data_IF_532840688803
#
_entry.id   IF_532840688803
#
_cell.length_a   1.000
_cell.length_b   1.000
_cell.length_c   1.000
_cell.angle_alpha   90.00
_cell.angle_beta   90.00
_cell.angle_gamma   90.00
#
_symmetry.space_group_name_H-M   'P 1'
#
loop_
_entity.id
_entity.type
_entity.pdbx_description
1 polymer ?
#
# COMPACT_ATOMS: atom_id res chain seq x y z
N UNK A 1 4.70 3.96 -13.91
CA UNK A 1 4.91 3.76 -12.52
C UNK A 1 3.39 2.44 -11.81
N UNK A 2 2.54 3.63 -11.74
CA UNK A 2 1.06 3.85 -11.41
C UNK A 2 0.78 2.99 -11.81
N UNK A 3 0.60 2.53 -13.31
CA UNK A 3 -0.58 1.43 -13.82
C UNK A 3 0.37 0.54 -13.50
N UNK A 4 1.47 0.01 -13.24
CA UNK A 4 1.91 -1.60 -12.44
C UNK A 4 1.78 -1.55 -11.19
N UNK A 5 2.01 -0.68 -10.57
CA UNK A 5 1.59 -0.66 -9.07
C UNK A 5 -0.24 -1.14 -8.98
N UNK A 6 -1.03 -0.73 -9.27
CA UNK A 6 -2.13 -1.50 -9.94
C UNK A 6 -2.20 -2.71 -10.23
N UNK A 7 -1.73 -3.09 -11.42
CA UNK A 7 -1.89 -4.37 -11.50
C UNK A 7 -1.17 -5.38 -10.06
N UNK A 8 -0.14 -5.15 -9.50
CA UNK A 8 0.62 -5.43 -8.84
C UNK A 8 -0.74 -5.79 -7.53
N UNK A 9 -1.23 -4.58 -7.08
CA UNK A 9 -2.42 -4.66 -6.27
C UNK A 9 -3.68 -5.63 -6.42
N UNK A 10 -3.93 -5.90 -7.65
CA UNK A 10 -5.21 -6.46 -8.43
C UNK A 10 -4.64 -8.14 -8.21
N UNK A 11 -3.47 -8.14 -8.45
CA UNK A 11 -2.78 -9.59 -8.19
C UNK A 11 -2.91 -9.85 -7.36
N UNK A 12 -2.51 -9.24 -6.44
CA UNK A 12 -2.17 -9.58 -5.13
C UNK A 12 -3.73 -10.06 -4.28
N UNK A 13 -4.87 -9.26 -4.64
CA UNK A 13 -5.83 -8.98 -4.38
C UNK A 13 -6.58 -10.85 -4.83
N UNK A 14 -6.20 -11.10 -6.05
CA UNK A 14 -6.74 -12.33 -6.89
C UNK A 14 -6.14 -13.33 -5.54
N UNK A 15 -4.71 -13.33 -5.96
CA UNK A 15 -3.65 -14.60 -5.52
C UNK A 15 -3.94 -14.88 -4.26
N UNK A 16 -4.19 -14.08 -3.43
CA UNK A 16 -4.27 -13.78 -1.53
C UNK A 16 -5.42 -13.83 -1.79
N UNK A 17 -6.16 -13.09 -1.78
CA UNK A 17 -7.89 -13.20 -1.19
C UNK A 17 -8.44 -14.32 -1.61
N UNK A 18 -8.41 -14.97 -2.72
CA UNK A 18 -9.13 -16.59 -3.14
C UNK A 18 -8.88 -17.22 -2.13
N UNK A 19 -7.59 -17.99 -1.94
CA UNK A 19 -7.31 -18.64 -0.98
C UNK A 19 -7.24 -18.49 0.62
N UNK A 20 -7.72 -17.65 0.65
CA UNK A 20 -8.39 -17.04 2.00
C UNK A 20 -9.94 -16.81 2.20
N UNK A 21 -10.56 -16.13 1.14
CA UNK A 21 -11.57 -16.60 1.11
C UNK A 21 -12.11 -17.96 1.30
N UNK A 22 -11.27 -18.71 0.18
CA UNK A 22 -11.44 -20.50 0.49
C UNK A 22 -11.49 -21.38 1.48
N UNK A 23 -10.01 -21.01 2.43
CA UNK A 23 -9.93 -21.06 3.64
C UNK A 23 -11.16 -20.92 4.94
N UNK A 24 -11.38 -19.93 4.55
CA UNK A 24 -12.90 -19.10 5.37
C UNK A 24 -11.73 -18.19 6.55
N UNK A 25 -10.94 -18.20 6.54
CA UNK A 25 -10.02 -17.17 6.98
C UNK A 25 -10.41 -15.62 7.05
N UNK A 26 -11.47 -15.51 7.69
CA UNK A 26 -12.03 -13.92 7.43
C UNK A 26 -10.72 -12.82 8.05
N UNK A 27 -10.26 -12.96 9.17
CA UNK A 27 -9.67 -12.20 10.18
C UNK A 27 -8.23 -12.17 8.71
N UNK A 28 -7.45 -12.30 8.17
CA UNK A 28 -6.70 -12.25 7.37
C UNK A 28 -6.86 -11.86 5.98
N UNK A 29 -8.43 -12.24 5.61
CA UNK A 29 -9.25 -11.38 4.39
C UNK A 29 -9.42 -10.13 4.67
N UNK A 30 -10.00 -10.02 6.00
CA UNK A 30 -9.73 -8.58 6.56
C UNK A 30 -8.29 -7.61 6.80
N UNK A 31 -7.37 -8.05 7.17
CA UNK A 31 -6.22 -7.40 7.51
C UNK A 31 -5.64 -7.08 5.36
N UNK A 32 -5.86 -8.11 4.94
CA UNK A 32 -5.58 -7.94 3.43
C UNK A 32 -6.03 -6.90 2.64
N UNK A 33 -7.99 -6.66 2.99
CA UNK A 33 -8.70 -5.81 2.33
C UNK A 33 -8.44 -4.48 3.11
N UNK A 34 -7.62 -4.22 4.50
CA UNK A 34 -7.34 -3.32 5.25
C UNK A 34 -5.86 -2.62 4.60
N UNK A 35 -5.06 -3.41 4.35
CA UNK A 35 -3.96 -2.88 3.71
C UNK A 35 -4.14 -2.44 2.18
N UNK A 36 -5.18 -3.26 1.41
CA UNK A 36 -4.89 -2.55 -0.31
C UNK A 36 -5.68 -1.79 0.00
N UNK A 37 -6.87 -1.82 0.86
CA UNK A 37 -7.90 -0.21 0.80
C UNK A 37 -6.86 1.09 1.42
N UNK A 38 -6.17 0.84 2.33
CA UNK A 38 -5.83 2.16 2.95
C UNK A 38 -4.10 2.23 2.21
N UNK A 39 -3.85 1.60 1.30
CA UNK A 39 -2.75 1.91 0.16
C UNK A 39 -3.30 2.82 -0.88
N UNK A 40 -4.47 1.98 -1.43
CA UNK A 40 -5.24 2.79 -2.31
C UNK A 40 -5.88 4.32 -1.74
N UNK A 41 -6.35 4.15 -0.82
CA UNK A 41 -6.60 5.39 -0.08
C UNK A 41 -5.70 6.74 -0.15
N UNK A 42 -4.11 6.05 0.57
CA UNK A 42 -3.06 6.92 0.69
C UNK A 42 -2.65 7.45 -0.60
N UNK A 43 -3.02 6.55 -2.25
CA UNK A 43 -2.54 6.61 -3.46
C UNK A 43 -3.59 7.94 -4.27
N UNK A 44 -4.57 7.63 -3.80
CA UNK A 44 -5.67 8.81 -3.80
C UNK A 44 -5.69 10.22 -3.45
N UNK A 45 -5.31 10.05 -2.22
CA UNK A 45 -4.75 11.30 -1.29
C UNK A 45 -3.40 11.75 -1.95
N UNK A 46 -2.26 10.95 -2.35
CA UNK A 46 -1.49 11.98 -2.78
C UNK A 46 -1.81 12.34 -4.18
N UNK A 47 -2.67 11.79 -5.38
CA UNK A 47 -2.78 12.36 -6.61
C UNK A 47 -3.96 13.49 -6.50
N UNK A 48 -4.70 13.75 -5.15
CA UNK A 48 -5.42 14.96 -4.81
C UNK A 48 -4.43 16.10 -4.52
N UNK A 49 -2.95 15.94 -4.43
CA UNK A 49 -2.39 16.58 -3.96
C UNK A 49 -2.09 17.04 -2.71
N UNK A 50 -2.80 16.34 -1.62
CA UNK A 50 -2.81 16.63 -0.43
C UNK A 50 -1.16 16.03 0.56
N UNK A 51 -1.43 16.49 1.72
CA UNK A 51 -0.09 15.75 2.49
C UNK A 51 -0.62 14.25 3.36
N UNK A 52 0.40 13.74 2.67
CA UNK A 52 -0.13 12.20 3.16
C UNK A 52 1.03 12.24 4.47
N UNK A 53 1.44 10.93 5.33
CA UNK A 53 1.36 10.88 6.47
C UNK A 53 2.72 10.41 6.09
N UNK A 54 2.99 9.59 4.63
CA UNK A 54 4.30 9.40 3.61
C UNK A 54 5.27 10.96 3.54
N UNK A 55 4.38 11.79 3.40
CA UNK A 55 5.24 12.93 2.35
C UNK A 55 6.08 13.16 4.36
N UNK A 56 5.09 13.24 5.44
CA UNK A 56 6.13 13.69 6.60
C UNK A 56 7.13 12.58 7.25
N UNK A 57 7.41 11.05 6.87
CA UNK A 57 7.78 10.34 6.86
C UNK A 57 9.22 10.42 6.08
N UNK A 58 9.29 10.74 4.53
CA UNK A 58 10.01 11.54 3.79
C UNK A 58 10.82 12.66 3.92
N UNK A 59 10.17 13.89 5.03
CA UNK A 59 10.65 14.65 5.02
C UNK A 59 11.82 14.64 6.99
N UNK A 60 11.45 13.60 7.10
CA UNK A 60 11.84 12.43 8.92
C UNK A 60 13.21 12.06 8.31
N UNK A 61 13.23 10.89 7.04
CA UNK A 61 13.73 9.83 7.58
C UNK A 61 14.31 10.04 5.98
N UNK A 62 13.90 10.69 4.83
CA UNK A 62 15.13 11.17 4.09
C UNK A 62 16.21 12.24 4.23
N UNK A 63 16.39 13.04 4.82
CA UNK A 63 18.18 13.44 5.26
C UNK A 63 18.87 11.97 5.94
N UNK A 64 18.04 11.10 6.65
CA UNK A 64 18.94 10.19 7.10
C UNK A 64 19.25 8.75 6.14
N UNK A 65 18.34 8.45 5.02
CA UNK A 65 18.51 7.82 3.78
C UNK A 65 19.76 8.31 3.24
N UNK A 66 20.03 10.11 2.68
CA UNK A 66 20.82 10.51 1.99
C UNK A 66 22.44 10.59 2.55
N UNK A 67 22.35 9.94 3.97
CA UNK A 67 23.29 9.74 4.58
C UNK A 67 23.90 8.69 4.49
N UNK A 68 23.46 7.63 4.46
CA UNK A 68 24.05 6.25 4.62
C UNK A 68 24.11 5.90 3.49
N UNK A 69 23.32 6.35 1.92
CA UNK A 69 22.94 5.13 0.92
C UNK A 69 23.62 6.74 -0.35
N UNK A 70 24.78 7.16 0.49
CA UNK A 70 25.23 8.32 -0.57
C UNK A 70 26.82 6.93 -1.36
#
# INVERSE_FOLDING_TARGET
MTLLLILAGLLTAVYEGLPLFRKRLWRELAILGLLLGSAGLLGIVQVLGLSTPLNWLEQILGPVGRQFFK
#
